data_IF_163871250294
#
_entry.id   IF_163871250294
#
_cell.length_a   1.000
_cell.length_b   1.000
_cell.length_c   1.000
_cell.angle_alpha   90.00
_cell.angle_beta   90.00
_cell.angle_gamma   90.00
#
_symmetry.space_group_name_H-M   'P 1'
#
loop_
_entity.id
_entity.type
_entity.pdbx_description
1 polymer ?
#
# COMPACT_ATOMS: atom_id res chain seq x y z
N UNK A 1 12.68 17.67 7.48
CA UNK A 1 10.88 17.39 7.65
C UNK A 1 10.67 15.59 7.52
N UNK A 2 9.81 15.44 7.77
CA UNK A 2 9.52 13.54 7.46
C UNK A 2 8.86 13.77 5.91
N UNK A 3 9.11 13.51 5.11
CA UNK A 3 8.81 13.20 3.44
C UNK A 3 7.55 12.21 3.70
N UNK A 4 6.30 12.50 3.15
CA UNK A 4 5.32 12.28 3.37
C UNK A 4 4.76 11.77 1.72
N UNK A 5 3.87 11.16 1.73
CA UNK A 5 3.57 10.18 0.80
C UNK A 5 3.13 11.58 -0.74
N UNK A 6 2.36 12.51 0.10
CA UNK A 6 2.41 13.58 -1.02
C UNK A 6 3.27 14.33 -1.14
N UNK A 7 4.74 14.63 -1.07
CA UNK A 7 6.14 15.10 -1.44
C UNK A 7 6.58 14.28 -2.53
N UNK A 8 6.17 12.98 -2.57
CA UNK A 8 6.50 12.27 -3.81
C UNK A 8 6.08 12.65 -5.09
N UNK A 9 5.06 13.39 -5.25
CA UNK A 9 4.59 13.69 -6.68
C UNK A 9 3.97 13.06 -7.27
N UNK A 10 3.17 12.09 -6.39
CA UNK A 10 2.36 10.78 -6.89
C UNK A 10 1.23 11.23 -7.03
N UNK A 11 0.43 10.77 -8.14
CA UNK A 11 -1.06 10.90 -8.14
C UNK A 11 -1.86 10.92 -7.39
N UNK A 12 -2.92 10.83 -7.14
CA UNK A 12 -4.37 11.36 -6.02
C UNK A 12 -4.60 9.71 -5.45
N UNK A 13 -4.96 9.06 -6.91
CA UNK A 13 -4.82 7.99 -6.56
C UNK A 13 -4.04 6.54 -6.18
N UNK A 14 -2.44 7.13 -6.49
CA UNK A 14 -1.60 6.69 -5.61
C UNK A 14 -1.29 6.43 -4.41
N UNK A 15 -1.57 7.92 -3.72
CA UNK A 15 -2.05 8.58 -2.53
C UNK A 15 -2.99 7.52 -1.96
N UNK A 16 -4.30 7.57 -2.22
CA UNK A 16 -5.35 7.33 -1.13
C UNK A 16 -5.15 5.55 -1.37
N UNK A 17 -4.41 4.84 -2.79
CA UNK A 17 -4.16 3.56 -2.61
C UNK A 17 -3.31 3.22 -1.83
N UNK A 18 -1.99 4.12 -1.22
CA UNK A 18 -1.18 3.82 -0.45
C UNK A 18 -1.70 3.95 1.22
N UNK A 19 -2.47 4.96 1.17
CA UNK A 19 -3.37 5.23 2.35
C UNK A 19 -4.34 3.91 2.90
N UNK A 20 -4.59 3.23 1.89
CA UNK A 20 -5.77 1.95 2.04
C UNK A 20 -4.77 0.89 2.52
N UNK A 21 -3.68 0.50 1.57
CA UNK A 21 -2.57 -0.58 1.83
C UNK A 21 -1.83 -0.46 3.19
N UNK A 22 -1.83 0.48 3.78
CA UNK A 22 -0.89 1.34 5.25
C UNK A 22 -1.83 0.92 5.92
N UNK A 23 -3.31 1.11 5.71
CA UNK A 23 -4.56 1.19 6.97
C UNK A 23 -5.15 -0.31 7.05
N UNK A 24 -4.53 -1.28 5.78
CA UNK A 24 -5.14 -2.12 5.78
C UNK A 24 -3.74 -3.06 7.09
N UNK A 25 -2.54 -2.64 6.51
CA UNK A 25 -1.68 -3.17 7.44
C UNK A 25 -1.16 -2.77 8.70
N UNK A 26 -2.08 -1.64 9.23
CA UNK A 26 -2.00 -1.05 10.44
C UNK A 26 -3.28 -2.14 10.90
N UNK A 27 -4.06 -2.34 10.42
CA UNK A 27 -5.39 -3.33 11.11
C UNK A 27 -5.19 -4.48 10.80
N UNK A 28 -3.84 -5.36 10.65
CA UNK A 28 -3.12 -6.49 11.32
C UNK A 28 -3.44 -6.10 13.00
N UNK A 29 -3.92 -6.66 13.10
CA UNK A 29 -4.51 -6.79 14.76
C UNK A 29 -3.65 -7.63 15.11
N UNK A 30 -2.58 -7.79 15.96
CA UNK A 30 -1.09 -8.20 16.53
C UNK A 30 -1.57 -9.34 16.62
N UNK A 31 -1.41 -10.72 16.17
CA UNK A 31 -1.92 -12.03 16.48
C UNK A 31 -1.24 -12.60 17.59
N UNK A 32 -0.39 -11.40 18.29
CA UNK A 32 0.17 -11.99 19.74
C UNK A 32 -1.08 -11.72 21.06
N UNK A 33 -2.03 -10.51 20.55
CA UNK A 33 -3.06 -10.61 21.37
C UNK A 33 -4.58 -11.26 20.99
N UNK A 34 -4.21 -12.43 20.00
CA UNK A 34 -5.94 -12.75 19.34
C UNK A 34 -4.93 -13.99 18.70
N UNK A 35 -5.09 -15.13 18.89
CA UNK A 35 -4.77 -16.46 18.47
C UNK A 35 -5.21 -16.86 17.85
N UNK A 36 -6.17 -16.42 16.58
CA UNK A 36 -6.86 -16.80 15.51
C UNK A 36 -7.24 -16.06 14.25
N UNK A 37 -6.24 -14.38 14.38
CA UNK A 37 -6.72 -13.90 13.40
C UNK A 37 -5.21 -14.09 12.36
N UNK A 38 -5.79 -15.59 11.03
CA UNK A 38 -4.71 -14.83 10.12
C UNK A 38 -4.71 -13.98 9.70
N UNK A 39 -3.21 -13.70 9.81
CA UNK A 39 -2.11 -12.30 9.02
C UNK A 39 -3.05 -12.14 7.45
N UNK A 40 -3.63 -11.29 7.63
CA UNK A 40 -4.35 -11.11 5.92
C UNK A 40 -2.97 -10.41 5.31
N UNK A 41 -2.78 -11.72 4.25
CA UNK A 41 -1.49 -11.13 3.10
C UNK A 41 -2.58 -10.16 2.23
N UNK A 42 -2.23 -9.01 2.28
CA UNK A 42 -2.54 -7.94 1.37
C UNK A 42 -2.45 -7.80 0.09
N UNK A 43 -3.27 -8.63 -0.84
CA UNK A 43 -3.10 -9.09 -2.49
C UNK A 43 -3.70 -7.90 -2.91
N UNK A 44 -2.80 -7.53 -4.01
CA UNK A 44 -3.70 -7.01 -5.09
C UNK A 44 -4.92 -6.47 -5.10
N UNK A 45 -5.61 -8.29 -5.30
CA UNK A 45 -7.10 -8.50 -5.42
C UNK A 45 -7.77 -7.67 -3.95
N UNK A 46 -7.18 -8.22 -2.92
CA UNK A 46 -7.93 -7.41 -1.62
C UNK A 46 -7.77 -5.78 -1.86
N UNK A 47 -6.98 -5.12 -2.03
CA UNK A 47 -6.68 -4.00 -2.99
C UNK A 47 -8.01 -3.61 -3.37
N UNK A 48 -7.68 -3.78 -4.79
CA UNK A 48 -8.46 -3.40 -5.99
C UNK A 48 -10.13 -3.94 -5.21
N UNK A 49 -10.50 -4.94 -4.79
CA UNK A 49 -11.86 -5.60 -4.12
C UNK A 49 -12.46 -4.49 -3.06
N UNK A 50 -11.41 -3.49 -2.06
CA UNK A 50 -11.63 -2.39 -1.03
C UNK A 50 -11.63 -1.28 -1.67
N UNK A 51 -10.67 -1.04 -2.92
CA UNK A 51 -10.50 0.80 -3.60
C UNK A 51 -12.19 0.52 -4.10
N UNK A 52 -12.60 -0.08 -4.76
CA UNK A 52 -14.29 -0.04 -5.78
C UNK A 52 -14.07 0.72 -6.38
N UNK A 53 -13.08 0.60 -7.58
CA UNK A 53 -13.07 1.62 -8.58
C UNK A 53 -13.02 1.10 -9.65
N UNK A 54 -12.19 1.95 -10.98
CA UNK A 54 -11.58 1.01 -12.04
C UNK A 54 -10.15 0.43 -12.05
N UNK A 55 -10.66 -0.82 -12.17
CA UNK A 55 -8.83 -1.80 -12.36
C UNK A 55 -8.02 -0.92 -13.40
N UNK A 56 -7.94 -0.33 -13.77
CA UNK A 56 -7.73 0.45 -15.15
C UNK A 56 -6.78 1.73 -13.92
N UNK A 57 -6.88 2.37 -13.21
CA UNK A 57 -6.64 3.68 -12.49
C UNK A 57 -5.97 3.12 -11.26
N UNK A 58 -6.56 1.90 -10.37
CA UNK A 58 -6.15 1.12 -9.89
C UNK A 58 -4.54 0.88 -10.02
N UNK A 59 -4.34 -0.31 -11.42
CA UNK A 59 -3.01 -0.73 -11.57
C UNK A 59 -2.01 0.28 -12.05
N UNK A 60 -2.50 1.85 -12.72
CA UNK A 60 -1.85 2.64 -12.86
C UNK A 60 -1.32 3.64 -11.36
N UNK A 61 -1.69 3.37 -10.31
CA UNK A 61 -1.58 4.38 -9.32
C UNK A 61 -0.80 3.29 -8.17
N UNK A 62 -0.68 1.54 -8.88
CA UNK A 62 0.21 0.46 -7.79
C UNK A 62 1.35 0.69 -8.66
N UNK A 63 1.41 0.84 -9.86
CA UNK A 63 2.55 1.16 -11.08
C UNK A 63 3.66 2.58 -10.15
N UNK A 64 2.89 3.50 -10.30
CA UNK A 64 3.27 4.90 -9.61
C UNK A 64 4.16 4.81 -8.05
N UNK A 65 3.52 3.80 -7.11
CA UNK A 65 4.04 3.59 -5.86
C UNK A 65 4.90 2.31 -6.05
N UNK A 66 4.85 1.83 -6.97
CA UNK A 66 5.95 0.55 -7.45
C UNK A 66 7.43 1.17 -7.58
N UNK A 67 7.02 2.36 -8.87
CA UNK A 67 8.13 3.45 -9.08
C UNK A 67 8.86 3.79 -8.19
N UNK A 68 8.17 4.53 -7.32
CA UNK A 68 8.72 5.44 -6.45
C UNK A 68 9.28 4.21 -4.91
N UNK A 69 9.08 3.79 -4.72
CA UNK A 69 9.48 2.09 -3.95
C UNK A 69 8.65 2.57 -2.84
N UNK A 70 7.24 3.08 -2.61
CA UNK A 70 6.67 2.84 -1.44
C UNK A 70 5.47 1.52 -1.40
N UNK A 71 5.88 0.87 -2.27
CA UNK A 71 5.06 -0.26 -2.11
C UNK A 71 6.55 -1.09 -2.45
N UNK A 72 6.00 -2.61 -1.53
CA UNK A 72 6.62 -3.90 -2.28
C UNK A 72 5.94 -4.84 -2.66
N UNK A 73 6.00 -5.63 -3.64
CA UNK A 73 5.48 -6.43 -3.92
C UNK A 73 6.28 -7.99 -3.88
N UNK A 74 6.35 -8.53 -2.63
CA UNK A 74 6.81 -9.94 -2.61
C UNK A 74 5.73 -11.52 -2.74
N UNK A 75 6.15 -12.07 -3.84
CA UNK A 75 5.21 -13.07 -3.75
C UNK A 75 3.65 -12.49 -3.90
N UNK A 76 3.43 -12.14 -4.23
CA UNK A 76 1.59 -11.75 -4.13
C UNK A 76 1.19 -10.93 -3.02
N UNK A 77 2.15 -10.42 -2.21
CA UNK A 77 1.85 -9.60 -1.24
C UNK A 77 2.23 -8.41 -1.31
N UNK A 78 1.16 -7.32 -1.40
CA UNK A 78 1.85 -5.77 -1.40
C UNK A 78 2.10 -5.46 0.17
N UNK A 79 3.38 -5.08 0.64
CA UNK A 79 3.57 -4.34 2.22
C UNK A 79 3.81 -2.73 1.57
N UNK A 80 3.55 -1.59 2.35
CA UNK A 80 4.44 -0.69 2.39
C UNK A 80 5.60 -0.40 2.95
N UNK A 81 6.26 0.31 2.55
CA UNK A 81 7.91 0.76 2.39
C UNK A 81 7.94 1.97 3.56
N UNK A 82 9.07 1.80 4.56
CA UNK A 82 9.15 3.34 4.93
C UNK A 82 9.56 4.50 4.44
N UNK A 83 9.16 5.50 4.75
CA UNK A 83 9.96 6.86 3.88
C UNK A 83 10.85 6.91 3.67
N UNK A 84 11.73 6.33 4.52
CA UNK A 84 13.02 6.18 4.23
C UNK A 84 13.66 5.81 3.16
N UNK A 85 12.74 4.55 2.54
CA UNK A 85 13.21 3.89 1.71
C UNK A 85 12.76 4.30 -0.04
N UNK A 86 11.94 5.68 0.37
CA UNK A 86 11.21 6.27 -1.00
C UNK A 86 11.93 6.80 -1.55
N UNK A 87 11.79 6.10 -3.09
CA UNK A 87 12.54 7.18 -4.16
C UNK A 87 11.99 8.53 -4.15
N UNK A 88 12.45 9.56 -3.17
CA UNK A 88 12.50 10.70 -3.88
C UNK A 88 13.19 11.05 -4.95
N UNK A 89 12.46 12.08 -5.71
CA UNK A 89 13.33 12.43 -7.42
C UNK A 89 13.71 13.19 -6.76
#
# INVERSE_FOLDING_TARGET
MAATIFDLGLSVEAVSLFLLIEGLEGSKIDPDKNCTAKSANITADICLAKWNGEDADFKRALSELLAVGAIKDNNSELGTTKPAAWKTK
#
